data_IF_627412112128
#
_entry.id   IF_627412112128
#
_cell.length_a   1.000
_cell.length_b   1.000
_cell.length_c   1.000
_cell.angle_alpha   90.00
_cell.angle_beta   90.00
_cell.angle_gamma   90.00
#
_symmetry.space_group_name_H-M   'P 1'
#
loop_
_entity.id
_entity.type
_entity.pdbx_description
1 polymer ?
#
# COMPACT_ATOMS: atom_id res chain seq x y z
N UNK A 1 -9.82 4.06 -9.83
CA UNK A 1 -9.16 3.11 -10.12
C UNK A 1 -8.29 3.00 -10.78
N UNK A 2 -7.56 3.03 -10.12
CA UNK A 2 -5.76 3.70 -10.69
C UNK A 2 -4.45 3.17 -10.28
N UNK A 3 -4.61 2.68 -9.10
CA UNK A 3 -3.36 1.91 -8.03
C UNK A 3 -3.01 0.91 -8.81
N UNK A 4 -3.73 -0.24 -9.00
CA UNK A 4 -3.82 -1.83 -9.69
C UNK A 4 -3.10 -1.65 -11.16
N UNK A 5 -4.16 -0.47 -12.06
CA UNK A 5 -3.17 -0.49 -13.25
C UNK A 5 -1.91 0.19 -13.65
N UNK A 6 -1.45 1.21 -12.50
CA UNK A 6 -0.42 1.70 -12.69
C UNK A 6 0.78 0.83 -12.14
N UNK A 7 0.37 0.15 -11.10
CA UNK A 7 1.12 -0.98 -10.89
C UNK A 7 1.47 -2.08 -11.50
N UNK A 8 0.35 -2.55 -12.06
CA UNK A 8 0.98 -3.15 -13.32
C UNK A 8 1.46 -2.60 -14.27
N UNK A 9 1.56 -1.57 -14.78
CA UNK A 9 2.38 -1.13 -15.63
C UNK A 9 3.90 -1.07 -15.37
N UNK A 10 3.87 -0.97 -14.43
CA UNK A 10 5.29 -0.99 -14.07
C UNK A 10 5.81 -1.86 -13.08
N UNK A 11 5.37 -2.98 -13.34
CA UNK A 11 5.97 -4.46 -12.72
C UNK A 11 5.96 -4.53 -11.17
N UNK A 12 5.20 -3.29 -10.15
CA UNK A 12 5.25 -3.02 -8.77
C UNK A 12 3.60 -4.06 -8.45
N UNK A 13 4.23 -4.83 -7.16
CA UNK A 13 3.09 -5.39 -6.51
C UNK A 13 2.38 -3.88 -5.33
N UNK A 14 0.55 -3.94 -5.55
CA UNK A 14 0.20 -3.01 -4.76
C UNK A 14 0.46 -3.37 -3.81
N UNK A 15 0.54 -4.10 -3.14
CA UNK A 15 0.88 -4.37 -1.69
C UNK A 15 1.58 -3.62 -0.99
N UNK A 16 3.31 -4.25 -1.88
CA UNK A 16 4.38 -3.18 -1.50
C UNK A 16 4.06 -1.54 -1.40
N UNK A 17 3.30 -1.33 -2.85
CA UNK A 17 3.12 0.37 -2.66
C UNK A 17 2.66 0.78 -1.34
N UNK A 18 1.64 0.20 -0.77
CA UNK A 18 0.75 0.39 0.36
C UNK A 18 2.37 0.10 1.39
N UNK A 19 2.42 -0.58 2.42
CA UNK A 19 3.79 -1.04 3.08
C UNK A 19 4.65 -0.04 2.51
N UNK A 20 5.38 0.73 1.82
CA UNK A 20 6.19 1.10 1.71
C UNK A 20 5.69 2.89 1.77
N UNK A 21 4.83 3.49 1.34
CA UNK A 21 4.08 4.44 1.83
C UNK A 21 3.94 4.73 3.14
N UNK A 22 3.46 3.41 4.21
CA UNK A 22 3.01 3.35 5.54
C UNK A 22 4.67 3.58 6.25
N UNK A 23 5.87 2.85 5.74
CA UNK A 23 7.06 3.60 6.29
C UNK A 23 7.24 4.82 6.16
N UNK A 24 7.08 5.30 4.80
CA UNK A 24 7.59 6.58 4.85
C UNK A 24 6.87 7.65 5.56
N UNK A 25 5.99 7.46 6.13
CA UNK A 25 4.83 7.85 6.85
C UNK A 25 5.75 7.68 8.40
N UNK A 26 5.79 6.35 8.62
CA UNK A 26 6.37 6.27 10.03
C UNK A 26 7.29 7.16 10.26
N UNK A 27 8.58 6.82 9.55
CA UNK A 27 9.49 7.50 9.10
C UNK A 27 9.49 9.57 9.30
N UNK A 28 8.57 10.16 8.37
CA UNK A 28 8.05 11.11 8.50
C UNK A 28 8.09 11.54 10.38
N UNK A 29 6.92 10.97 10.69
CA UNK A 29 6.77 11.20 11.91
C UNK A 29 7.64 10.93 13.17
N UNK A 30 9.16 10.13 12.98
CA UNK A 30 9.99 10.03 13.64
C UNK A 30 10.76 11.46 13.30
N UNK A 31 11.10 11.56 11.96
CA UNK A 31 11.51 12.93 11.90
C UNK A 31 10.97 14.27 12.13
N UNK A 32 10.02 13.92 12.53
CA UNK A 32 8.96 14.77 13.29
C UNK A 32 9.61 15.50 14.46
N UNK A 33 9.11 14.31 14.86
CA UNK A 33 9.66 14.19 16.41
C UNK A 33 11.25 14.83 16.86
N UNK A 34 11.88 14.43 16.18
CA UNK A 34 13.24 15.27 16.27
C UNK A 34 13.62 16.20 15.56
N UNK A 35 12.62 17.33 15.32
CA UNK A 35 12.74 18.30 14.57
C UNK A 35 13.62 18.27 13.24
N UNK A 36 14.06 17.12 12.44
CA UNK A 36 14.61 17.43 11.40
C UNK A 36 13.74 17.20 10.27
N UNK A 37 12.58 17.45 10.31
CA UNK A 37 11.22 17.68 9.26
C UNK A 37 10.65 18.38 9.74
N UNK A 38 10.59 19.66 8.47
CA UNK A 38 9.01 20.97 9.08
C UNK A 38 7.81 19.93 8.69
N UNK A 39 6.78 20.63 9.24
CA UNK A 39 5.28 19.94 9.35
C UNK A 39 5.13 20.47 7.70
N UNK A 40 4.15 19.59 6.95
CA UNK A 40 3.46 19.93 5.98
C UNK A 40 2.65 21.45 5.97
N UNK A 41 3.28 22.23 5.07
CA UNK A 41 2.04 23.70 4.69
C UNK A 41 0.69 23.05 4.85
N UNK A 42 -0.05 23.71 6.06
CA UNK A 42 -1.51 23.56 5.45
C UNK A 42 -1.76 24.21 4.40
N UNK A 43 -3.13 23.33 3.69
CA UNK A 43 -3.78 23.99 3.15
C UNK A 43 -4.80 25.29 3.16
N UNK A 44 -3.47 26.38 2.27
CA UNK A 44 -4.21 27.79 2.71
C UNK A 44 -5.79 27.97 2.22
N UNK A 45 -6.26 27.27 1.32
CA UNK A 45 -7.57 27.93 0.59
C UNK A 45 -8.77 27.04 1.40
N UNK A 46 -9.96 28.14 1.64
CA UNK A 46 -10.98 27.92 2.10
C UNK A 46 -11.79 26.11 1.42
N UNK A 47 -11.75 26.39 0.02
CA UNK A 47 -11.78 25.85 -1.27
C UNK A 47 -11.14 24.23 -1.14
N UNK A 48 -10.39 23.96 -0.61
CA UNK A 48 -9.32 22.99 -0.79
C UNK A 48 -9.72 22.31 0.57
N UNK A 49 -9.82 22.84 1.56
CA UNK A 49 -10.37 22.29 2.83
C UNK A 49 -11.87 21.90 2.95
N UNK A 50 -12.75 22.33 2.17
CA UNK A 50 -14.09 21.97 2.30
C UNK A 50 -13.68 20.60 1.06
N UNK A 51 -13.34 20.77 -0.29
CA UNK A 51 -13.07 19.67 -1.05
C UNK A 51 -12.76 18.34 -0.60
N UNK A 52 -11.67 18.53 0.65
CA UNK A 52 -10.96 17.46 1.35
C UNK A 52 -11.75 16.70 1.92
N UNK A 53 -12.63 17.78 3.01
CA UNK A 53 -13.55 17.21 3.97
C UNK A 53 -14.89 16.66 3.44
N UNK A 54 -15.31 16.82 2.07
CA UNK A 54 -15.92 15.72 1.01
C UNK A 54 -15.87 14.27 0.62
N UNK A 55 -14.68 14.62 0.18
CA UNK A 55 -13.97 13.26 0.00
C UNK A 55 -13.47 12.19 0.88
N UNK A 56 -12.97 12.70 2.19
CA UNK A 56 -12.97 12.61 3.11
C UNK A 56 -14.29 11.62 3.97
N UNK A 57 -15.32 12.11 3.73
CA UNK A 57 -16.94 11.78 3.74
C UNK A 57 -17.02 10.54 3.22
N UNK A 58 -16.98 10.55 1.69
CA UNK A 58 -17.07 9.51 0.51
C UNK A 58 -16.62 8.79 0.94
N UNK A 59 -15.36 9.03 1.13
CA UNK A 59 -14.84 7.39 1.91
C UNK A 59 -14.83 6.39 3.10
N UNK A 60 -15.13 7.59 4.01
CA UNK A 60 -15.98 7.07 5.15
C UNK A 60 -17.55 6.05 4.83
N UNK A 61 -18.19 7.03 3.89
CA UNK A 61 -19.40 6.30 3.61
C UNK A 61 -19.02 4.85 2.76
N UNK A 62 -18.47 5.37 1.90
CA UNK A 62 -17.46 3.76 1.16
C UNK A 62 -17.31 2.64 2.06
N UNK A 63 -16.52 2.81 3.18
CA UNK A 63 -15.46 2.08 4.10
C UNK A 63 -16.67 1.46 5.08
N UNK A 64 -17.74 2.42 5.58
CA UNK A 64 -19.05 1.97 6.15
C UNK A 64 -19.72 0.73 5.22
N UNK A 65 -20.35 1.00 3.71
CA UNK A 65 -20.82 0.33 2.83
C UNK A 65 -20.32 -0.86 3.03
N UNK A 66 -19.11 -0.97 3.25
CA UNK A 66 -18.44 -2.25 3.13
C UNK A 66 -18.36 -3.19 4.24
N UNK A 67 -17.91 -2.46 5.34
CA UNK A 67 -18.32 -2.83 6.24
C UNK A 67 -19.77 -3.26 6.51
N UNK A 68 -21.01 -2.75 6.14
CA UNK A 68 -21.86 -3.43 6.14
C UNK A 68 -22.21 -4.78 5.25
N UNK A 69 -21.74 -4.94 4.33
CA UNK A 69 -22.05 -5.74 3.11
C UNK A 69 -21.49 -6.42 3.17
N UNK A 70 -19.45 -6.54 3.71
CA UNK A 70 -18.82 -7.50 4.39
C UNK A 70 -19.12 -7.89 5.81
N UNK A 71 -20.36 -8.08 6.50
CA UNK A 71 -20.76 -7.98 7.59
C UNK A 71 -20.64 -9.59 7.64
N UNK A 72 -19.53 -10.08 7.93
CA UNK A 72 -19.05 -11.48 8.48
C UNK A 72 -19.54 -12.67 8.24
N UNK A 73 -19.30 -13.07 6.79
CA UNK A 73 -19.65 -14.26 6.71
C UNK A 73 -18.80 -15.08 7.37
N UNK A 74 -19.35 -15.81 8.81
CA UNK A 74 -18.34 -17.03 9.16
C UNK A 74 -17.75 -17.74 8.25
N UNK A 75 -16.80 -18.11 8.05
CA UNK A 75 -16.34 -18.89 7.60
C UNK A 75 -16.02 -20.33 7.81
N UNK A 76 -17.72 -20.85 7.97
CA UNK A 76 -17.73 -21.57 9.26
C UNK A 76 -17.76 -22.99 7.69
N UNK A 77 -16.77 -24.02 8.17
CA UNK A 77 -16.09 -25.34 7.54
C UNK A 77 -17.30 -26.34 7.41
N UNK A 78 -18.06 -26.55 5.74
CA UNK A 78 -19.03 -27.14 6.24
C UNK A 78 -18.22 -28.39 6.57
N UNK A 79 -18.73 -29.29 7.50
CA UNK A 79 -18.21 -30.92 7.27
C UNK A 79 -19.82 -31.75 6.45
N UNK A 80 -18.57 -32.08 5.37
CA UNK A 80 -19.27 -32.62 4.41
C UNK A 80 -20.09 -34.62 4.68
N UNK A 81 -21.15 -34.71 5.32
CA UNK A 81 -21.67 -35.89 6.03
C UNK A 81 -21.50 -37.03 4.77
N UNK A 82 -20.12 -37.54 5.34
CA UNK A 82 -19.92 -38.64 4.62
C UNK A 82 -20.84 -39.82 4.90
N UNK A 83 -22.21 -39.88 4.45
CA UNK A 83 -22.94 -40.85 4.18
C UNK A 83 -22.11 -42.12 3.40
N UNK A 84 -21.98 -43.05 3.83
CA UNK A 84 -21.07 -44.43 4.13
C UNK A 84 -22.06 -44.63 2.67
N UNK A 85 -21.86 -44.63 1.31
CA UNK A 85 -21.80 -45.88 -0.04
C UNK A 85 -20.42 -45.83 -0.67
N UNK A 86 -19.74 -47.13 -0.50
CA UNK A 86 -18.41 -47.39 -1.03
C UNK A 86 -18.65 -47.36 -2.51
N UNK A 87 -17.94 -46.85 -3.04
CA UNK A 87 -17.64 -47.54 -4.43
C UNK A 87 -15.87 -46.36 -4.98
N UNK A 88 -15.05 -47.29 -4.82
CA UNK A 88 -13.58 -46.59 -5.79
C UNK A 88 -13.18 -45.98 -6.90
N UNK A 89 -12.28 -45.26 -6.70
CA UNK A 89 -11.37 -44.51 -7.52
C UNK A 89 -10.94 -43.22 -7.55
N UNK A 90 -10.12 -43.22 -6.74
CA UNK A 90 -8.84 -42.01 -6.91
C UNK A 90 -8.77 -40.69 -7.21
N UNK A 91 -8.50 -39.87 -6.36
CA UNK A 91 -7.90 -38.43 -7.29
C UNK A 91 -8.38 -37.34 -6.34
N UNK A 92 -7.29 -36.81 -5.74
CA UNK A 92 -7.11 -35.38 -4.91
C UNK A 92 -7.35 -34.35 -5.54
N UNK A 93 -9.06 -34.31 -5.28
CA UNK A 93 -9.25 -32.71 -5.95
C UNK A 93 -9.36 -31.53 -4.46
N UNK A 94 -8.60 -31.09 -3.87
CA UNK A 94 -8.39 -29.48 -3.50
C UNK A 94 -8.92 -28.49 -4.09
N UNK A 95 -10.31 -28.73 -4.07
CA UNK A 95 -11.16 -27.75 -4.23
C UNK A 95 -10.77 -26.11 -3.68
N UNK A 96 -9.80 -25.89 -3.68
CA UNK A 96 -9.33 -24.90 -3.55
C UNK A 96 -10.32 -23.43 -3.88
N UNK A 97 -11.23 -23.19 -3.08
CA UNK A 97 -12.41 -22.37 -2.91
C UNK A 97 -11.64 -20.83 -4.01
N UNK A 98 -11.99 -21.35 -5.69
CA UNK A 98 -11.26 -20.07 -6.13
C UNK A 98 -11.66 -19.11 -5.83
N UNK A 99 -10.26 -18.17 -5.66
CA UNK A 99 -10.40 -16.60 -5.63
C UNK A 99 -11.50 -15.93 -6.57
N UNK A 100 -12.46 -15.14 -5.74
CA UNK A 100 -13.47 -14.57 -6.59
C UNK A 100 -12.70 -13.24 -7.11
N UNK A 101 -11.67 -13.31 -7.74
CA UNK A 101 -11.28 -12.45 -9.10
C UNK A 101 -12.62 -11.94 -9.66
N UNK A 102 -13.18 -11.04 -9.76
CA UNK A 102 -14.60 -11.03 -9.75
C UNK A 102 -15.60 -9.49 -9.59
N UNK A 103 -14.45 -8.42 -9.97
CA UNK A 103 -14.84 -7.14 -10.54
C UNK A 103 -15.57 -6.39 -9.84
N UNK A 104 -15.49 -4.89 -9.27
CA UNK A 104 -16.29 -3.69 -8.99
C UNK A 104 -16.59 -3.42 -7.31
N UNK A 105 -15.95 -4.43 -6.71
CA UNK A 105 -16.16 -4.44 -5.19
C UNK A 105 -15.10 -3.35 -4.66
N UNK A 106 -14.93 -1.94 -4.19
CA UNK A 106 -13.83 -0.98 -3.70
C UNK A 106 -13.25 -1.71 -3.27
N UNK A 107 -11.74 -2.14 -3.57
CA UNK A 107 -10.54 -2.44 -2.79
C UNK A 107 -10.58 -1.64 -1.31
N UNK A 108 -11.28 -2.30 -0.38
CA UNK A 108 -11.05 -1.68 0.69
C UNK A 108 -9.71 -1.00 1.23
N UNK A 109 -8.67 -2.18 0.70
CA UNK A 109 -7.62 -1.33 0.83
C UNK A 109 -7.20 -0.25 0.14
N UNK A 110 -7.41 -0.45 -1.26
CA UNK A 110 -7.31 1.60 -2.15
C UNK A 110 -8.09 2.49 -1.18
N UNK A 111 -9.00 1.85 -0.59
CA UNK A 111 -10.03 3.21 0.35
C UNK A 111 -9.40 3.05 2.11
N UNK A 112 -9.05 2.72 2.48
CA UNK A 112 -8.19 2.55 3.91
C UNK A 112 -6.78 3.41 3.54
N UNK A 113 -6.31 3.30 1.77
CA UNK A 113 -5.40 3.74 1.74
C UNK A 113 -5.38 5.16 1.42
N UNK A 114 -6.41 5.48 0.87
CA UNK A 114 -6.91 6.92 0.76
C UNK A 114 -6.85 7.59 1.66
N UNK A 115 -7.74 6.92 3.03
CA UNK A 115 -8.01 7.88 4.02
C UNK A 115 -6.70 8.03 5.25
N UNK A 116 -5.59 7.24 4.90
CA UNK A 116 -4.66 7.45 5.85
C UNK A 116 -3.54 8.10 4.79
N UNK A 117 -3.70 8.33 3.48
CA UNK A 117 -2.51 9.15 2.64
C UNK A 117 -3.13 10.19 1.69
N UNK A 118 -2.49 11.63 1.78
CA UNK A 118 -3.10 11.97 0.69
C UNK A 118 -2.72 11.74 0.13
N UNK A 119 -3.35 11.64 -1.31
CA UNK A 119 -2.47 11.30 -2.60
C UNK A 119 -1.96 12.38 -3.32
N UNK A 120 -2.49 13.61 -2.87
CA UNK A 120 -2.17 14.88 -3.63
C UNK A 120 -0.64 15.16 -2.88
N UNK A 121 -0.59 15.10 -1.44
CA UNK A 121 0.98 15.49 -0.87
C UNK A 121 1.78 13.97 -1.56
N UNK A 122 1.40 13.04 -1.56
CA UNK A 122 2.22 11.72 -1.93
C UNK A 122 2.75 11.84 -3.23
N UNK A 123 2.02 12.87 -4.09
CA UNK A 123 2.19 12.91 -5.75
C UNK A 123 3.71 13.86 -5.78
N UNK A 124 3.08 14.73 -5.21
CA UNK A 124 4.18 16.16 -4.91
C UNK A 124 5.58 15.45 -4.47
N UNK A 125 5.53 14.89 -3.15
CA UNK A 125 6.41 14.48 -2.80
C UNK A 125 7.33 13.37 -3.48
N UNK A 126 6.42 12.78 -4.74
CA UNK A 126 7.15 11.97 -5.40
C UNK A 126 7.98 12.50 -6.89
N UNK A 127 6.99 14.18 -7.24
CA UNK A 127 8.21 14.55 -8.45
C UNK A 127 8.97 15.27 -7.24
N UNK A 128 9.15 16.07 -6.67
CA UNK A 128 10.14 16.66 -6.08
C UNK A 128 11.26 15.31 -5.64
N UNK A 129 11.01 14.33 -5.07
CA UNK A 129 11.95 13.22 -5.16
C UNK A 129 12.38 12.68 -6.63
N UNK A 130 11.89 13.10 -7.68
CA UNK A 130 12.17 13.00 -8.85
C UNK A 130 13.61 14.08 -9.58
N UNK A 131 13.96 15.15 -8.66
CA UNK A 131 14.50 16.28 -9.20
C UNK A 131 16.16 15.61 -7.98
N UNK A 132 16.70 14.35 -8.05
CA UNK A 132 17.73 14.06 -7.00
C UNK A 132 19.06 14.35 -8.33
N UNK A 133 19.96 15.50 -7.59
CA UNK A 133 20.69 15.61 -8.46
C UNK A 133 21.57 13.85 -8.35
N UNK A 134 22.90 14.14 -9.45
CA UNK A 134 23.72 12.81 -10.11
C UNK A 134 24.45 12.75 -8.74
N UNK A 135 24.96 13.39 -7.87
CA UNK A 135 25.52 13.12 -6.40
C UNK A 135 24.40 12.82 -5.95
N UNK A 136 23.18 13.58 -5.59
CA UNK A 136 22.56 12.35 -3.94
C UNK A 136 22.44 11.06 -4.52
N UNK A 137 21.71 10.76 -6.13
CA UNK A 137 21.99 9.81 -6.29
C UNK A 137 23.43 8.13 -6.72
N UNK A 138 24.28 8.89 -6.51
CA UNK A 138 25.44 8.25 -6.06
C UNK A 138 25.50 7.86 -4.87
N UNK A 139 25.69 8.75 -3.81
CA UNK A 139 25.42 9.17 -2.59
C UNK A 139 24.03 7.66 -2.05
N UNK A 140 22.82 7.83 -3.06
CA UNK A 140 21.63 6.92 -2.39
C UNK A 140 22.06 5.20 -2.80
N UNK A 141 22.60 5.33 -3.67
CA UNK A 141 23.39 3.95 -4.48
C UNK A 141 24.73 3.42 -3.91
N UNK A 142 25.16 4.19 -3.03
CA UNK A 142 26.13 3.47 -2.16
C UNK A 142 25.65 2.91 -0.69
N UNK A 143 24.74 3.71 -0.15
CA UNK A 143 23.80 3.16 1.01
C UNK A 143 23.07 2.31 0.71
N UNK A 144 22.91 1.84 -0.41
CA UNK A 144 21.67 0.66 -0.45
C UNK A 144 22.89 -0.23 -1.26
N UNK A 145 24.19 -0.17 -1.94
CA UNK A 145 25.16 -1.03 -1.94
C UNK A 145 25.82 -1.41 -0.49
N UNK A 146 25.87 -0.61 0.53
CA UNK A 146 26.20 -0.32 2.01
C UNK A 146 24.93 -1.51 2.43
N UNK A 147 23.82 -1.74 2.76
CA UNK A 147 22.98 -1.98 2.92
C UNK A 147 22.54 -3.49 2.08
N UNK A 148 22.44 -3.58 0.91
CA UNK A 148 22.44 -5.15 0.45
C UNK A 148 23.53 -5.92 0.26
N UNK A 149 25.11 -5.12 0.41
CA UNK A 149 26.35 -5.91 0.36
C UNK A 149 27.33 -5.13 1.46
N UNK A 150 27.18 -5.35 2.82
CA UNK A 150 28.05 -5.28 4.01
C UNK A 150 29.30 -5.71 3.96
N UNK A 151 29.50 -6.52 2.73
CA UNK A 151 31.09 -6.92 2.94
C UNK A 151 31.73 -5.95 1.61
N UNK A 152 31.07 -5.30 1.19
CA UNK A 152 31.96 -4.47 -0.18
C UNK A 152 32.13 -3.18 0.63
N UNK A 153 33.72 -2.98 0.49
CA UNK A 153 33.97 -1.40 1.19
C UNK A 153 34.32 -1.07 -0.09
N UNK A 154 34.05 0.54 -0.12
CA UNK A 154 34.58 1.27 -1.09
C UNK A 154 35.88 2.12 -0.32
N UNK A 155 37.14 2.42 -1.35
CA UNK A 155 37.90 3.00 -0.94
C UNK A 155 37.70 4.60 -0.42
N UNK A 156 38.46 4.79 0.34
CA UNK A 156 38.05 6.28 0.61
C UNK A 156 39.59 7.22 0.03
N UNK A 157 39.37 7.77 -1.27
CA UNK A 157 40.47 8.65 -1.68
C UNK A 157 40.88 9.44 -0.23
N UNK A 158 40.45 9.66 0.79
CA UNK A 158 40.96 10.90 1.58
C UNK A 158 41.68 10.41 3.01
N UNK A 159 41.89 8.90 2.90
CA UNK A 159 42.08 8.18 4.06
C UNK A 159 43.79 7.37 3.54
#
# INVERSE_FOLDING_TARGET
RGSQRWCRRRGLEEHRLYEAANLRRQFQELLRDHRLLRPPAQPCSSYARQRRRREHRELHRLKREHEQRGGRRRKLLRLQEEEQQQQEGGGSGFSSGEEEEGTSCLDIQDVNFQLRHDMEELQAAAREGHGLSTGQLALLQLVLAQGLYPQLAVPDPFN
#
